data_IF_001511125564
#
_entry.id   IF_001511125564
#
_cell.length_a   1.000
_cell.length_b   1.000
_cell.length_c   1.000
_cell.angle_alpha   90.00
_cell.angle_beta   90.00
_cell.angle_gamma   90.00
#
_symmetry.space_group_name_H-M   'P 1'
#
loop_
_entity.id
_entity.type
_entity.pdbx_description
1 polymer ?
#
# COMPACT_ATOMS: atom_id res chain seq x y z
N UNK A 1 0.40 13.88 0.10
CA UNK A 1 -0.40 12.80 1.19
C UNK A 1 -0.51 12.74 2.61
N UNK A 2 -1.02 12.33 3.48
CA UNK A 2 -0.81 12.50 4.93
C UNK A 2 -2.10 10.80 5.19
N UNK A 3 -1.48 10.13 5.79
CA UNK A 3 -2.54 9.01 6.25
C UNK A 3 -2.35 9.42 8.18
N UNK A 4 -3.47 9.05 8.56
CA UNK A 4 -3.95 9.57 10.01
C UNK A 4 -5.17 8.37 10.47
N UNK A 5 -4.37 7.42 10.90
CA UNK A 5 -4.73 6.06 11.96
C UNK A 5 -5.59 6.63 13.10
N UNK A 6 -7.16 5.96 13.60
CA UNK A 6 -7.98 6.24 14.37
C UNK A 6 -7.29 4.91 15.14
N UNK A 7 -6.36 5.47 16.70
CA UNK A 7 -5.88 4.38 17.66
C UNK A 7 -7.13 3.77 18.18
N UNK A 8 -8.28 4.02 18.35
CA UNK A 8 -9.40 3.16 18.67
C UNK A 8 -9.52 1.90 17.78
N UNK A 9 -8.95 1.63 16.25
CA UNK A 9 -9.43 1.04 15.39
C UNK A 9 -7.21 0.01 14.95
N UNK A 10 -6.77 0.77 14.59
CA UNK A 10 -5.62 0.88 14.23
C UNK A 10 -4.65 0.88 15.56
N UNK A 11 -3.85 -0.11 16.21
CA UNK A 11 -2.80 -0.21 17.03
C UNK A 11 -1.27 0.14 16.36
N UNK A 12 -1.47 -0.46 15.20
CA UNK A 12 0.08 0.11 14.77
C UNK A 12 -0.23 -0.25 13.28
N UNK A 13 0.47 0.79 12.57
CA UNK A 13 1.01 0.52 10.78
C UNK A 13 2.73 0.77 10.17
N UNK A 14 2.88 0.29 9.35
CA UNK A 14 3.96 0.47 8.66
C UNK A 14 3.75 0.79 7.14
N UNK A 15 4.53 1.51 6.59
CA UNK A 15 4.29 1.86 5.37
C UNK A 15 5.44 0.68 4.67
N UNK A 16 4.99 0.26 3.46
CA UNK A 16 6.00 -0.83 2.86
C UNK A 16 6.31 -0.18 1.43
N UNK A 17 7.54 0.07 0.97
CA UNK A 17 7.74 0.97 0.04
C UNK A 17 8.42 2.42 -0.23
N UNK A 18 8.92 2.87 -0.75
CA UNK A 18 8.71 4.44 -0.85
C UNK A 18 9.42 5.11 0.60
N UNK A 19 10.19 4.35 1.44
CA UNK A 19 10.75 5.02 2.94
C UNK A 19 11.13 6.02 2.15
N UNK A 20 12.29 6.28 1.72
CA UNK A 20 12.87 7.36 1.28
C UNK A 20 12.51 8.52 0.69
N UNK A 21 10.99 8.36 0.39
CA UNK A 21 9.98 9.54 0.04
C UNK A 21 9.38 10.27 0.88
N UNK A 22 9.53 9.33 2.24
CA UNK A 22 8.21 10.05 3.51
C UNK A 22 8.85 11.64 3.73
N UNK A 23 8.18 12.02 3.63
CA UNK A 23 8.02 13.74 4.50
C UNK A 23 7.91 13.14 5.68
N UNK A 24 8.68 14.86 6.99
CA UNK A 24 8.09 15.08 7.86
C UNK A 24 6.67 15.04 8.50
N UNK A 25 5.79 15.14 9.35
CA UNK A 25 4.78 15.29 9.66
C UNK A 25 4.11 16.72 9.38
N UNK A 26 5.12 17.97 9.78
CA UNK A 26 5.10 19.11 9.49
C UNK A 26 5.27 19.84 8.27
N UNK A 27 5.90 18.98 7.79
CA UNK A 27 6.29 19.10 6.22
C UNK A 27 4.80 19.54 5.21
N UNK A 28 3.92 18.35 6.02
CA UNK A 28 3.05 18.51 4.91
C UNK A 28 1.82 19.20 5.14
N UNK A 29 1.80 20.39 5.94
CA UNK A 29 1.15 21.68 5.66
C UNK A 29 2.41 22.88 5.41
N UNK A 30 3.00 22.86 4.64
CA UNK A 30 4.23 23.56 4.90
C UNK A 30 4.60 23.80 3.07
N UNK A 31 4.18 25.03 2.40
CA UNK A 31 4.01 25.36 1.14
C UNK A 31 5.22 25.99 0.03
N UNK A 32 6.04 25.92 1.34
CA UNK A 32 7.48 25.92 0.82
C UNK A 32 8.29 24.54 0.82
N UNK A 33 7.77 23.34 1.40
CA UNK A 33 8.54 22.24 0.80
C UNK A 33 7.80 21.74 -0.24
N UNK A 34 8.69 21.00 -1.36
CA UNK A 34 8.81 20.79 -2.51
C UNK A 34 8.69 18.82 -2.33
N UNK A 35 7.00 18.86 -2.50
CA UNK A 35 6.77 17.47 -2.62
C UNK A 35 6.29 16.79 -3.60
N UNK A 36 7.21 16.28 -4.63
CA UNK A 36 6.90 15.18 -5.83
C UNK A 36 5.87 16.07 -6.88
N UNK A 37 6.23 16.29 -7.89
CA UNK A 37 4.93 16.57 -9.24
C UNK A 37 4.68 15.39 -9.94
N UNK A 38 3.66 15.43 -10.11
CA UNK A 38 2.45 14.33 -10.94
C UNK A 38 2.38 14.93 -12.13
N UNK A 39 2.97 13.75 -13.04
CA UNK A 39 2.74 14.11 -14.35
C UNK A 39 0.91 13.61 -14.92
N UNK A 40 0.53 13.94 -16.21
CA UNK A 40 -0.82 13.47 -16.19
C UNK A 40 -0.47 11.92 -16.50
N UNK A 41 -1.20 11.11 -16.05
CA UNK A 41 -1.15 9.43 -16.48
C UNK A 41 -0.36 8.70 -15.31
N UNK A 42 -0.10 9.63 -14.34
CA UNK A 42 0.83 8.67 -13.33
C UNK A 42 0.01 8.39 -12.27
N UNK A 43 0.21 7.15 -12.12
CA UNK A 43 -0.63 6.48 -11.11
C UNK A 43 1.18 5.97 -10.04
N UNK A 44 0.38 6.35 -8.60
CA UNK A 44 1.61 5.40 -7.29
C UNK A 44 0.70 4.48 -6.69
N UNK A 45 1.04 3.51 -6.24
CA UNK A 45 0.51 2.51 -5.14
C UNK A 45 1.51 2.54 -4.10
N UNK A 46 0.95 2.75 -3.23
CA UNK A 46 1.43 2.69 -1.50
C UNK A 46 0.76 1.59 -0.82
N UNK A 47 1.49 0.97 -0.14
CA UNK A 47 0.71 -0.13 1.29
C UNK A 47 1.55 0.20 1.92
N UNK A 48 0.10 0.47 3.48
CA UNK A 48 0.18 -0.02 4.31
C UNK A 48 -0.16 -1.54 5.44
N UNK A 49 0.68 -1.85 6.03
CA UNK A 49 0.64 -2.97 6.79
C UNK A 49 -0.39 -2.27 8.18
N UNK A 50 -1.27 -2.60 8.29
CA UNK A 50 -2.18 -2.58 9.68
C UNK A 50 -2.24 -3.94 10.51
N UNK A 51 -1.96 -2.81 11.85
CA UNK A 51 -2.33 -3.70 13.07
C UNK A 51 -3.66 -3.55 13.52
N UNK A 52 -4.64 -3.92 13.74
CA UNK A 52 -5.92 -3.76 13.98
C UNK A 52 -6.09 -4.10 15.61
N UNK A 53 -6.78 -3.08 16.10
CA UNK A 53 -7.15 -3.24 18.02
C UNK A 53 -8.13 -4.65 17.82
N UNK A 54 -8.55 -4.87 19.00
CA UNK A 54 -9.72 -5.51 19.39
C UNK A 54 -11.22 -5.35 18.43
N UNK A 55 -11.34 -3.65 18.88
CA UNK A 55 -12.25 -3.15 18.57
C UNK A 55 -11.62 -3.00 16.77
N UNK A 56 -11.40 -2.78 15.98
CA UNK A 56 -10.58 -2.75 14.83
C UNK A 56 -11.20 -4.21 14.34
N UNK A 57 -11.13 -5.36 14.62
CA UNK A 57 -11.23 -6.99 14.20
C UNK A 57 -12.68 -7.38 14.22
N UNK A 58 -13.61 -6.41 14.97
CA UNK A 58 -14.90 -6.74 15.29
C UNK A 58 -15.57 -6.89 13.91
N UNK A 59 -16.62 -7.86 13.51
CA UNK A 59 -17.26 -8.25 12.55
C UNK A 59 -18.86 -7.01 12.20
N UNK A 60 -18.79 -7.03 13.08
CA UNK A 60 -20.28 -6.08 13.57
C UNK A 60 -20.03 -4.27 13.71
N UNK A 61 -19.07 -4.12 12.98
CA UNK A 61 -18.51 -2.43 12.75
C UNK A 61 -19.73 -1.69 11.99
N UNK A 62 -20.39 -0.74 12.64
CA UNK A 62 -20.93 0.01 11.30
C UNK A 62 -20.52 0.42 10.12
N UNK A 63 -21.14 0.36 9.12
CA UNK A 63 -20.36 0.66 7.54
C UNK A 63 -19.68 1.89 7.65
N UNK A 64 -20.37 2.94 8.56
CA UNK A 64 -19.34 3.91 8.31
C UNK A 64 -18.70 4.56 9.08
N UNK A 65 -17.86 3.28 10.41
CA UNK A 65 -16.74 2.99 11.05
C UNK A 65 -15.68 3.75 10.06
N UNK A 66 -14.90 4.58 10.32
CA UNK A 66 -13.76 4.77 9.46
C UNK A 66 -12.55 4.44 10.46
N UNK A 67 -11.42 4.09 9.89
CA UNK A 67 -10.03 3.60 10.50
C UNK A 67 -8.80 4.92 10.82
N UNK A 68 -9.26 5.18 8.94
CA UNK A 68 -8.42 6.22 8.78
C UNK A 68 -9.12 7.42 7.63
N UNK A 69 -8.30 8.62 7.91
CA UNK A 69 -8.25 9.65 7.08
C UNK A 69 -7.26 10.01 5.91
N UNK A 70 -7.61 10.04 5.04
CA UNK A 70 -6.08 10.23 3.86
C UNK A 70 -6.34 11.86 3.29
N UNK A 71 -5.58 12.81 3.93
CA UNK A 71 -5.63 13.71 3.31
C UNK A 71 -4.73 14.07 2.36
N UNK A 72 -5.24 14.77 1.29
CA UNK A 72 -4.40 14.81 0.35
C UNK A 72 -4.20 16.34 -0.14
N UNK A 73 -3.05 17.23 -0.54
CA UNK A 73 -2.67 18.21 -0.36
C UNK A 73 -2.03 18.47 -1.67
N UNK A 74 -2.44 19.41 -2.56
CA UNK A 74 -1.95 19.83 -4.04
C UNK A 74 -2.21 21.53 -4.07
N UNK A 75 -1.00 21.41 -5.75
CA UNK A 75 -1.32 22.95 -5.93
C UNK A 75 -1.60 22.37 -7.64
N UNK A 76 -2.09 23.81 -8.29
CA UNK A 76 -2.47 23.48 -9.50
C UNK A 76 -0.98 23.75 -10.26
N UNK A 77 -0.67 23.80 -11.25
CA UNK A 77 0.08 24.08 -11.75
C UNK A 77 0.74 25.42 -11.65
N UNK A 78 0.44 26.44 -11.79
CA UNK A 78 0.46 28.27 -11.77
C UNK A 78 -0.01 28.57 -10.76
N UNK A 79 -0.39 27.56 -9.59
CA UNK A 79 -0.80 28.34 -8.13
C UNK A 79 0.05 28.08 -7.22
N UNK A 80 0.03 29.12 -6.65
CA UNK A 80 1.16 29.29 -5.17
C UNK A 80 0.20 28.82 -3.80
N UNK A 81 -0.81 28.72 -3.98
CA UNK A 81 -1.81 28.58 -3.35
C UNK A 81 -2.16 26.69 -3.31
N UNK A 82 -1.82 26.14 -1.79
CA UNK A 82 -2.10 24.38 -1.56
C UNK A 82 -3.84 24.45 -1.57
N UNK A 83 -4.40 23.24 -2.01
CA UNK A 83 -5.72 22.76 -1.96
C UNK A 83 -5.97 21.46 -1.08
N UNK A 84 -6.32 21.01 0.04
CA UNK A 84 -6.56 20.12 0.72
C UNK A 84 -8.00 19.19 0.52
N UNK A 85 -8.06 18.13 -0.10
CA UNK A 85 -9.44 17.18 0.08
C UNK A 85 -8.81 15.90 1.37
N UNK A 86 -9.71 16.09 1.96
CA UNK A 86 -9.91 14.35 3.23
C UNK A 86 -10.74 13.37 2.71
N UNK A 87 -10.24 12.14 2.95
CA UNK A 87 -11.39 11.01 2.53
C UNK A 87 -11.26 10.19 3.97
N UNK A 88 -12.30 9.80 4.71
CA UNK A 88 -12.68 8.70 5.67
C UNK A 88 -12.30 7.46 4.60
N UNK A 89 -11.39 6.48 5.30
CA UNK A 89 -11.88 5.22 4.86
C UNK A 89 -11.46 4.20 5.91
N UNK A 90 -12.51 2.94 6.22
CA UNK A 90 -12.87 2.66 6.78
C UNK A 90 -13.92 1.32 6.39
N UNK A 91 -14.61 0.67 6.94
CA UNK A 91 -15.45 -0.72 6.69
C UNK A 91 -16.15 -0.87 5.46
N UNK A 92 -16.39 0.09 5.10
CA UNK A 92 -17.23 0.63 3.65
C UNK A 92 -16.31 0.19 2.00
N UNK A 93 -15.19 0.34 2.81
CA UNK A 93 -14.05 0.34 1.28
C UNK A 93 -13.32 -0.77 1.42
N UNK A 94 -13.68 -1.94 2.71
CA UNK A 94 -13.50 -3.53 2.59
C UNK A 94 -13.47 -3.82 0.96
N UNK A 95 -12.76 -4.28 0.40
CA UNK A 95 -12.81 -5.25 -0.73
C UNK A 95 -11.88 -6.08 -0.40
N UNK A 96 -12.43 -7.29 -1.64
CA UNK A 96 -11.92 -8.64 -1.83
C UNK A 96 -10.79 -7.89 -3.02
N UNK A 97 -9.52 -8.33 -3.38
CA UNK A 97 -8.71 -7.97 -3.86
C UNK A 97 -8.57 -8.61 -5.14
N UNK A 98 -8.81 -7.76 -6.43
CA UNK A 98 -9.12 -8.01 -7.66
C UNK A 98 -7.62 -8.59 -7.90
N UNK A 99 -7.41 -9.23 -9.53
CA UNK A 99 -5.78 -10.06 -9.65
C UNK A 99 -5.42 -8.88 -10.00
N UNK A 100 -5.30 -7.72 -10.15
CA UNK A 100 -3.89 -7.05 -9.95
C UNK A 100 -3.84 -6.34 -8.94
N UNK A 101 -4.66 -5.88 -8.14
CA UNK A 101 -4.24 -5.88 -6.50
C UNK A 101 -3.15 -7.58 -5.99
N UNK A 102 -3.57 -8.49 -6.18
CA UNK A 102 -3.20 -9.85 -5.83
C UNK A 102 -1.55 -9.70 -6.25
N UNK A 103 -1.95 -9.36 -7.72
CA UNK A 103 -0.21 -9.24 -8.58
C UNK A 103 0.67 -8.47 -7.49
N UNK A 104 -0.13 -7.18 -7.21
CA UNK A 104 0.93 -6.45 -6.78
C UNK A 104 1.40 -5.98 -5.36
N UNK A 105 0.37 -7.51 -4.46
CA UNK A 105 0.97 -8.56 -3.40
C UNK A 105 2.07 -9.47 -3.37
N UNK A 106 2.23 -10.20 -4.81
CA UNK A 106 3.35 -10.77 -4.77
C UNK A 106 4.38 -10.02 -4.86
N UNK A 107 4.70 -8.89 -5.99
CA UNK A 107 5.67 -7.98 -5.96
C UNK A 107 5.83 -7.34 -4.52
N UNK A 108 4.98 -7.19 -3.46
CA UNK A 108 5.38 -6.77 -2.26
C UNK A 108 6.05 -8.12 -1.20
N UNK A 109 5.37 -9.25 -1.37
CA UNK A 109 6.08 -9.92 -0.51
C UNK A 109 7.77 -10.57 -1.21
N UNK A 110 7.52 -10.52 -2.44
CA UNK A 110 9.04 -10.70 -3.36
C UNK A 110 10.06 -9.72 -2.68
N UNK A 111 9.59 -8.64 -2.47
CA UNK A 111 10.34 -7.42 -2.21
C UNK A 111 10.82 -7.78 -0.62
N UNK A 112 9.77 -7.82 0.07
CA UNK A 112 10.36 -8.44 1.44
C UNK A 112 11.41 -9.41 1.76
N UNK A 113 11.01 -10.76 0.90
CA UNK A 113 11.75 -11.58 0.59
C UNK A 113 13.41 -11.17 0.16
N UNK A 114 13.47 -10.55 -0.67
CA UNK A 114 15.13 -10.03 -0.92
C UNK A 114 15.73 -9.27 0.06
N UNK A 115 14.96 -8.03 0.68
CA UNK A 115 15.33 -7.75 1.75
C UNK A 115 15.79 -8.27 2.90
N UNK A 116 15.24 -9.42 2.83
CA UNK A 116 15.23 -10.04 4.10
C UNK A 116 14.64 -9.41 5.36
N UNK A 117 13.52 -8.84 5.43
CA UNK A 117 12.54 -8.07 6.10
C UNK A 117 12.35 -8.87 6.96
N UNK A 118 12.82 -8.13 8.16
CA UNK A 118 12.39 -8.39 9.60
C UNK A 118 10.89 -9.04 10.07
N UNK A 119 10.19 -8.36 9.09
CA UNK A 119 8.30 -8.54 9.11
C UNK A 119 7.64 -9.86 8.32
N UNK A 120 8.41 -10.12 7.84
CA UNK A 120 8.01 -11.38 6.91
C UNK A 120 7.99 -12.29 8.68
N UNK A 121 6.79 -12.99 8.35
CA UNK A 121 5.71 -13.92 8.93
C UNK A 121 6.74 -15.13 9.57
N UNK A 122 6.64 -15.19 10.86
CA UNK A 122 7.67 -16.67 11.56
C UNK A 122 7.23 -17.58 11.20
N UNK A 123 5.92 -18.05 10.97
CA UNK A 123 5.15 -19.34 9.95
C UNK A 123 5.97 -19.55 9.01
N UNK A 124 6.59 -18.34 8.29
CA UNK A 124 7.50 -18.97 7.22
C UNK A 124 6.27 -18.95 5.85
N UNK A 125 4.87 -18.72 5.79
CA UNK A 125 4.02 -18.23 5.20
C UNK A 125 4.07 -17.76 3.90
N UNK A 126 4.99 -16.63 3.98
CA UNK A 126 5.43 -16.22 2.52
C UNK A 126 7.23 -16.86 2.48
N UNK A 127 7.36 -17.03 1.17
CA UNK A 127 8.43 -17.62 0.34
C UNK A 127 8.80 -17.22 -0.64
N UNK A 128 9.47 -18.04 -1.64
CA UNK A 128 9.53 -17.75 -2.97
C UNK A 128 9.00 -18.59 -3.37
N UNK A 129 8.36 -19.73 -3.09
CA UNK A 129 7.47 -20.97 -3.44
C UNK A 129 6.27 -20.56 -3.37
N UNK A 130 5.93 -19.76 -2.36
CA UNK A 130 4.46 -19.84 -1.47
C UNK A 130 3.84 -18.58 -2.27
N UNK A 131 4.96 -17.29 -3.29
CA UNK A 131 4.85 -16.22 -4.02
C UNK A 131 4.67 -16.67 -5.54
N UNK A 132 5.50 -17.68 -6.00
CA UNK A 132 4.96 -18.39 -7.20
C UNK A 132 3.85 -19.25 -7.58
N UNK A 133 3.47 -19.97 -6.26
CA UNK A 133 2.40 -20.76 -6.61
C UNK A 133 1.03 -19.68 -6.56
N UNK A 134 1.13 -18.24 -5.70
CA UNK A 134 0.28 -17.53 -6.37
C UNK A 134 0.40 -16.98 -7.12
N UNK A 135 1.44 -16.50 -8.00
CA UNK A 135 0.93 -16.20 -9.38
C UNK A 135 1.00 -16.77 -10.55
N UNK A 136 0.88 -18.28 -10.10
CA UNK A 136 0.52 -19.41 -11.36
C UNK A 136 -0.69 -19.38 -11.01
N UNK A 137 -0.94 -18.80 -9.99
CA UNK A 137 -2.77 -18.64 -10.26
C UNK A 137 -3.74 -17.18 -10.82
N UNK A 138 -2.61 -17.15 -10.99
CA UNK A 138 -3.15 -15.26 -11.83
C UNK A 138 -3.03 -15.38 -13.63
N UNK A 139 -4.41 -15.19 -14.00
CA UNK A 139 -3.84 -14.71 -15.63
C UNK A 139 -3.23 -13.57 -15.81
N UNK A 140 -1.80 -13.83 -16.12
CA UNK A 140 -0.81 -12.80 -16.65
C UNK A 140 -0.80 -12.72 -17.88
N UNK A 141 -1.19 -13.67 -18.85
CA UNK A 141 -0.77 -13.77 -19.98
C UNK A 141 -1.68 -12.42 -21.08
N UNK A 142 -1.94 -11.78 -20.36
CA UNK A 142 -2.42 -10.16 -20.72
C UNK A 142 -1.21 -9.22 -20.99
N UNK A 143 -0.53 -9.51 -19.66
CA UNK A 143 0.67 -8.75 -19.52
C UNK A 143 1.83 -9.40 -19.38
N UNK A 144 2.84 -8.84 -20.39
CA UNK A 144 3.78 -9.51 -20.93
C UNK A 144 5.13 -9.27 -19.68
N UNK A 145 5.26 -8.24 -18.97
CA UNK A 145 5.89 -7.96 -17.94
C UNK A 145 5.33 -8.30 -16.74
N UNK A 146 4.04 -9.13 -16.73
CA UNK A 146 4.01 -9.85 -15.27
C UNK A 146 4.38 -11.14 -15.79
N UNK A 147 3.97 -11.93 -17.32
CA UNK A 147 4.72 -12.83 -17.10
C UNK A 147 6.01 -13.16 -16.63
N UNK A 148 6.90 -12.18 -17.41
CA UNK A 148 8.21 -12.09 -17.23
C UNK A 148 9.09 -12.20 -16.02
N UNK A 149 7.88 -11.35 -15.12
CA UNK A 149 8.15 -11.05 -13.70
C UNK A 149 7.76 -12.40 -12.92
N UNK A 150 7.07 -13.44 -13.00
CA UNK A 150 6.78 -14.58 -12.78
C UNK A 150 8.05 -15.56 -13.15
N UNK A 151 8.15 -15.39 -14.48
CA UNK A 151 9.71 -16.54 -14.62
C UNK A 151 10.77 -15.64 -14.33
N UNK A 152 10.97 -14.58 -13.95
CA UNK A 152 12.36 -14.32 -12.75
C UNK A 152 12.26 -15.16 -11.59
N UNK A 153 11.13 -15.23 -10.73
CA UNK A 153 11.18 -15.36 -9.58
C UNK A 153 11.19 -17.42 -9.76
N UNK A 154 10.13 -17.79 -10.64
CA UNK A 154 10.80 -19.41 -11.37
C UNK A 154 12.52 -19.36 -11.14
N UNK A 155 13.59 -18.60 -11.64
CA UNK A 155 14.72 -19.16 -11.89
C UNK A 155 15.21 -18.57 -10.23
N UNK A 156 14.77 -18.17 -9.31
CA UNK A 156 14.86 -17.84 -7.67
C UNK A 156 14.80 -18.69 -7.21
N UNK A 157 13.23 -19.67 -7.17
CA UNK A 157 12.93 -20.52 -6.26
C UNK A 157 13.87 -22.48 -6.89
N UNK A 158 14.03 -22.02 -7.94
CA UNK A 158 15.06 -23.10 -8.02
C UNK A 158 16.02 -23.60 -7.33
#
# INVERSE_FOLDING_TARGET
MQLTFDPTYVASYRQIGYENRQLNREDFTDDTKDAGEVGAGHQVTVFYELVMTENGQKTDLAADTAFMTLAVRYKAPDGDVSKEDAYSIGVSDRTVPDSDTEFMFCVLELTMLLHNSKYLPADKSVTYATVLAKLRGLDLDRHSDRAEFRSLIEAFAA
#
